data_IF_811361020156
#
_entry.id   IF_811361020156
#
_cell.length_a   1.000
_cell.length_b   1.000
_cell.length_c   1.000
_cell.angle_alpha   90.00
_cell.angle_beta   90.00
_cell.angle_gamma   90.00
#
_symmetry.space_group_name_H-M   'P 1'
#
loop_
_entity.id
_entity.type
_entity.pdbx_description
1 polymer ?
#
# COMPACT_ATOMS: atom_id res chain seq x y z
N UNK A 1 44.01 -8.69 -0.57
CA UNK A 1 44.76 -7.31 -1.79
C UNK A 1 46.01 -7.39 -1.05
N UNK A 2 46.86 -7.77 -2.19
CA UNK A 2 48.40 -7.93 -1.64
C UNK A 2 49.20 -6.59 -1.03
N UNK A 3 49.96 -6.48 -0.07
CA UNK A 3 51.15 -5.13 0.07
C UNK A 3 52.12 -5.60 -0.42
N UNK A 4 52.95 -4.53 -1.02
CA UNK A 4 54.46 -4.56 -1.78
C UNK A 4 54.63 -3.67 -1.16
N UNK A 5 55.78 -2.85 -0.23
CA UNK A 5 56.88 -2.23 0.49
C UNK A 5 57.72 -2.14 -0.80
N UNK A 6 57.47 -0.92 -1.73
CA UNK A 6 59.03 -0.92 -2.37
C UNK A 6 59.66 0.79 -1.35
N UNK A 7 61.10 0.33 -1.21
CA UNK A 7 61.84 1.10 -0.29
C UNK A 7 62.56 2.51 -1.37
N UNK A 8 61.78 3.40 -1.22
CA UNK A 8 63.10 4.53 -2.31
C UNK A 8 63.79 5.62 -0.98
N UNK A 9 65.03 5.23 -1.17
CA UNK A 9 65.85 6.16 -0.82
C UNK A 9 65.98 7.51 -1.94
N UNK A 10 65.97 8.42 -1.51
CA UNK A 10 66.13 9.77 -2.49
C UNK A 10 65.86 10.92 -1.36
N UNK A 11 66.58 11.72 -0.84
CA UNK A 11 66.45 13.37 -0.37
C UNK A 11 65.87 14.46 -1.10
N UNK A 12 64.62 15.36 -0.76
CA UNK A 12 64.88 16.34 -0.75
C UNK A 12 63.34 17.01 -0.16
N UNK A 13 63.79 18.25 0.53
CA UNK A 13 62.69 18.49 1.16
C UNK A 13 61.08 19.29 0.23
N UNK A 14 60.15 19.39 0.42
CA UNK A 14 58.70 20.18 1.26
C UNK A 14 57.50 19.20 0.90
N UNK A 15 56.83 20.25 2.48
CA UNK A 15 55.14 19.80 2.86
C UNK A 15 55.27 18.87 3.48
N UNK A 16 54.50 18.97 4.66
CA UNK A 16 53.58 17.99 4.99
C UNK A 16 52.56 18.41 4.07
N UNK A 17 52.11 17.33 4.18
CA UNK A 17 50.71 16.84 3.57
C UNK A 17 50.44 15.53 4.45
N UNK A 18 49.38 15.29 4.88
CA UNK A 18 48.85 14.21 5.35
C UNK A 18 49.41 13.06 4.78
N UNK A 19 50.30 12.35 5.15
CA UNK A 19 50.59 11.59 4.26
C UNK A 19 49.41 9.84 4.34
N UNK A 20 48.83 10.41 3.33
CA UNK A 20 47.45 9.13 3.41
C UNK A 20 47.93 7.85 3.40
N UNK A 21 48.24 7.13 3.86
CA UNK A 21 48.51 5.27 3.84
C UNK A 21 47.58 4.82 3.58
N UNK A 22 46.21 4.85 3.51
CA UNK A 22 44.97 4.21 2.68
C UNK A 22 43.55 5.00 3.06
N UNK A 23 42.60 4.76 2.14
CA UNK A 23 41.13 5.35 2.42
C UNK A 23 40.10 3.84 2.21
N UNK A 24 39.64 3.78 3.70
CA UNK A 24 38.31 2.87 4.19
C UNK A 24 37.39 3.18 2.99
N UNK A 25 36.95 2.47 1.86
CA UNK A 25 35.92 2.81 1.27
C UNK A 25 34.53 2.50 2.05
N UNK A 26 33.18 3.01 0.82
CA UNK A 26 31.82 2.50 1.85
C UNK A 26 31.29 0.99 1.62
N UNK A 27 31.25 0.39 2.41
CA UNK A 27 31.18 -0.79 2.57
C UNK A 27 29.69 -0.78 2.86
N UNK A 28 28.85 -1.61 1.81
CA UNK A 28 27.31 -1.93 1.81
C UNK A 28 27.16 -3.07 3.13
N UNK A 29 25.73 -2.39 3.97
CA UNK A 29 25.97 -3.69 5.37
C UNK A 29 25.32 -5.09 4.96
N UNK A 30 25.22 -5.39 3.20
CA UNK A 30 25.01 -6.49 3.11
C UNK A 30 26.17 -7.41 3.02
N UNK A 31 27.48 -6.67 2.99
CA UNK A 31 28.74 -7.09 2.83
C UNK A 31 29.06 -7.79 4.67
N UNK A 32 28.60 -8.10 5.35
CA UNK A 32 28.39 -8.74 7.23
C UNK A 32 30.06 -8.28 7.39
N UNK A 33 30.93 -9.30 7.00
CA UNK A 33 31.94 -9.18 7.18
C UNK A 33 32.54 -7.85 6.83
N UNK A 34 32.54 -7.72 5.72
CA UNK A 34 33.53 -6.30 5.76
C UNK A 34 32.61 -5.13 6.29
N UNK A 35 31.55 -4.84 6.13
CA UNK A 35 31.24 -4.11 7.53
C UNK A 35 31.66 -3.68 8.68
N UNK A 36 31.28 -5.07 9.36
CA UNK A 36 32.13 -5.05 10.82
C UNK A 36 33.81 -4.59 11.08
N UNK A 37 34.11 -5.72 9.97
CA UNK A 37 35.68 -5.22 9.74
C UNK A 37 36.22 -3.87 9.54
N UNK A 38 35.04 -3.19 8.71
CA UNK A 38 35.21 -1.50 8.61
C UNK A 38 34.96 -0.80 9.68
N UNK A 39 33.92 -1.58 11.11
CA UNK A 39 33.41 -0.63 11.89
C UNK A 39 35.00 -0.70 13.13
N UNK A 40 35.39 -2.12 12.90
CA UNK A 40 36.36 -2.51 14.08
C UNK A 40 37.81 -1.65 13.59
N UNK A 41 38.12 -1.13 12.08
CA UNK A 41 39.31 -0.42 11.73
C UNK A 41 38.78 1.15 11.97
N UNK A 42 37.77 1.65 12.06
CA UNK A 42 36.94 3.03 13.03
C UNK A 42 37.69 2.93 14.70
N UNK A 43 37.67 1.79 15.23
CA UNK A 43 37.39 2.15 16.55
C UNK A 43 38.32 1.30 17.20
N UNK A 44 39.20 0.27 16.70
CA UNK A 44 40.22 -0.62 17.25
C UNK A 44 41.81 -0.10 16.94
N UNK A 45 42.09 1.02 18.07
CA UNK A 45 43.79 1.71 17.59
C UNK A 45 44.34 0.37 17.44
N UNK A 46 45.69 0.74 17.24
CA UNK A 46 47.10 0.02 16.89
C UNK A 46 46.96 -1.49 16.04
N UNK A 47 45.67 -2.14 16.06
CA UNK A 47 45.96 -3.14 15.67
C UNK A 47 47.38 -3.17 14.23
N UNK A 48 47.65 -4.45 14.07
CA UNK A 48 48.96 -4.79 13.42
C UNK A 48 48.26 -5.65 12.24
N UNK A 49 47.15 -6.88 12.78
CA UNK A 49 46.95 -8.09 12.04
C UNK A 49 45.55 -7.91 12.20
N UNK A 50 44.80 -9.04 11.31
CA UNK A 50 43.50 -9.34 11.73
C UNK A 50 42.92 -9.95 12.65
N UNK A 51 43.65 -10.71 13.65
CA UNK A 51 43.76 -11.44 14.88
C UNK A 51 43.48 -10.17 15.34
N UNK A 52 44.31 -9.16 16.27
CA UNK A 52 44.50 -8.11 16.78
C UNK A 52 42.96 -7.46 16.69
N UNK A 53 42.43 -7.27 15.30
CA UNK A 53 40.89 -6.78 15.45
C UNK A 53 39.75 -8.07 15.91
N UNK A 54 40.05 -9.06 15.88
CA UNK A 54 39.09 -10.38 16.31
C UNK A 54 39.23 -10.05 18.01
N UNK A 55 40.70 -9.85 18.48
CA UNK A 55 40.88 -9.92 19.62
C UNK A 55 40.35 -9.05 20.60
N UNK A 56 39.55 -9.38 21.44
CA UNK A 56 39.05 -8.66 22.53
C UNK A 56 39.08 -8.80 24.02
N UNK A 57 39.71 -7.99 25.04
CA UNK A 57 40.11 -8.78 26.17
C UNK A 57 40.87 -9.54 26.71
N UNK A 58 41.85 -10.26 25.16
CA UNK A 58 42.50 -11.66 25.17
C UNK A 58 42.13 -12.51 24.83
N UNK A 59 40.36 -12.47 24.23
CA UNK A 59 39.92 -13.80 23.36
C UNK A 59 39.89 -13.56 22.27
N UNK A 60 40.81 -14.41 21.58
CA UNK A 60 40.18 -13.94 19.73
C UNK A 60 38.70 -14.45 19.39
N UNK A 61 37.96 -13.95 18.74
CA UNK A 61 36.73 -14.17 18.17
C UNK A 61 36.63 -14.83 16.32
N UNK A 62 36.11 -15.68 16.48
CA UNK A 62 36.13 -16.17 14.94
C UNK A 62 35.90 -15.04 13.67
N UNK A 63 35.05 -14.13 14.15
CA UNK A 63 34.44 -13.41 13.37
C UNK A 63 34.17 -11.69 13.46
N UNK A 64 34.26 -10.87 12.49
CA UNK A 64 34.66 -9.51 12.36
C UNK A 64 33.52 -9.30 13.50
N UNK A 65 32.18 -9.60 13.11
CA UNK A 65 30.97 -9.34 13.61
C UNK A 65 30.57 -9.72 14.88
N UNK A 66 31.75 -10.98 15.43
CA UNK A 66 31.38 -11.28 16.97
C UNK A 66 32.49 -10.16 18.05
N UNK A 67 33.93 -9.93 17.37
CA UNK A 67 34.44 -9.24 18.03
C UNK A 67 34.01 -7.25 17.87
N UNK A 68 33.00 -7.30 17.19
CA UNK A 68 32.80 -5.83 17.25
C UNK A 68 31.51 -5.99 18.40
N UNK A 69 30.33 -7.00 18.29
CA UNK A 69 29.55 -7.16 19.33
C UNK A 69 30.09 -7.22 20.93
N UNK A 70 31.31 -8.09 20.94
CA UNK A 70 32.03 -7.87 22.20
C UNK A 70 32.60 -6.81 22.89
N UNK A 71 32.80 -5.77 21.83
CA UNK A 71 33.74 -4.89 22.36
C UNK A 71 32.46 -3.51 22.47
N UNK A 72 31.00 -3.46 22.27
CA UNK A 72 29.62 -2.72 22.34
C UNK A 72 29.81 -1.82 20.99
N UNK A 73 30.42 -2.07 20.17
CA UNK A 73 30.17 -1.18 19.09
C UNK A 73 28.71 -1.58 17.86
N UNK A 74 28.00 -2.21 18.39
CA UNK A 74 26.76 -2.76 17.87
C UNK A 74 25.56 -2.34 18.82
N UNK A 75 24.56 -1.71 18.45
CA UNK A 75 23.59 -1.75 19.48
C UNK A 75 22.73 -3.19 19.30
N UNK A 76 22.27 -3.55 20.82
CA UNK A 76 22.30 -4.84 21.13
C UNK A 76 20.22 -4.66 20.73
N UNK A 77 20.45 -6.00 20.20
CA UNK A 77 18.86 -6.28 19.77
C UNK A 77 17.70 -5.79 20.74
N UNK A 78 18.38 -5.44 22.41
CA UNK A 78 17.35 -4.80 23.09
C UNK A 78 16.62 -3.42 22.74
N UNK A 79 17.59 -2.75 21.60
CA UNK A 79 16.74 -1.31 21.13
C UNK A 79 16.05 -1.89 20.45
N UNK A 80 16.22 -2.85 18.83
CA UNK A 80 14.63 -3.27 18.55
C UNK A 80 13.37 -3.85 19.24
N UNK A 81 14.05 -4.88 20.20
CA UNK A 81 13.00 -5.26 20.84
C UNK A 81 11.73 -4.44 21.26
N UNK A 82 12.47 -3.36 22.40
CA UNK A 82 11.93 -2.19 22.95
C UNK A 82 11.30 -1.52 22.20
N UNK A 83 11.45 -0.93 20.72
CA UNK A 83 11.10 -0.22 19.56
C UNK A 83 9.73 -1.10 19.37
N UNK A 84 9.28 -2.58 18.75
CA UNK A 84 8.76 -3.22 18.33
C UNK A 84 7.89 -3.77 19.82
N UNK A 85 8.51 -3.70 21.12
CA UNK A 85 7.34 -3.45 22.20
C UNK A 85 6.28 -2.23 22.35
N UNK A 86 6.99 -0.96 22.12
CA UNK A 86 6.32 0.21 21.99
C UNK A 86 5.17 0.06 21.13
N UNK A 87 5.89 -0.20 19.77
CA UNK A 87 5.16 0.12 18.83
C UNK A 87 3.59 -0.76 18.86
N UNK A 88 4.12 -2.29 19.86
CA UNK A 88 2.64 -3.07 19.82
C UNK A 88 1.88 -2.39 20.33
N UNK A 89 1.60 -1.53 21.03
CA UNK A 89 0.89 -0.56 21.95
C UNK A 89 -0.03 0.03 21.22
N UNK A 90 0.62 0.71 19.75
CA UNK A 90 0.55 2.49 19.52
C UNK A 90 -0.49 2.03 17.78
N UNK A 91 0.41 1.05 17.34
CA UNK A 91 0.56 1.04 15.94
C UNK A 91 -0.29 -0.44 15.51
N UNK A 92 -1.18 0.12 13.98
CA UNK A 92 -1.55 -1.12 13.30
C UNK A 92 -1.02 -2.41 12.78
N UNK A 93 -1.45 -3.40 12.75
CA UNK A 93 -0.94 -4.43 12.15
C UNK A 93 0.23 -4.20 10.79
N UNK A 94 -0.21 -3.30 10.10
CA UNK A 94 0.90 -3.19 8.66
C UNK A 94 1.73 -1.97 8.58
N UNK A 95 1.36 -1.31 10.21
CA UNK A 95 2.68 -0.72 10.30
C UNK A 95 3.32 -1.09 11.06
N UNK A 96 3.44 -2.03 11.97
CA UNK A 96 4.25 -2.71 12.44
C UNK A 96 4.77 -3.54 11.48
N UNK A 97 4.44 -4.48 10.10
CA UNK A 97 5.11 -4.93 9.35
C UNK A 97 6.30 -4.16 8.67
N UNK A 98 5.82 -3.00 7.88
CA UNK A 98 6.41 -1.77 8.20
C UNK A 98 7.87 -1.28 8.88
N UNK A 99 7.63 -0.81 9.98
CA UNK A 99 8.75 -0.75 11.37
C UNK A 99 9.55 -1.98 10.91
N UNK A 100 9.36 -3.34 11.10
CA UNK A 100 9.88 -4.44 11.36
C UNK A 100 10.87 -4.65 10.09
N UNK A 101 10.04 -4.31 8.94
CA UNK A 101 11.09 -3.74 7.63
C UNK A 101 11.57 -3.01 6.98
N UNK A 102 11.85 -2.22 7.88
CA UNK A 102 12.91 -0.93 8.20
C UNK A 102 13.72 -1.21 9.61
N UNK A 103 13.33 -1.43 10.56
CA UNK A 103 14.55 -2.30 11.69
C UNK A 103 15.42 -3.39 10.34
N UNK A 104 15.13 -4.36 10.10
CA UNK A 104 15.73 -4.87 8.85
C UNK A 104 16.43 -4.39 8.10
N UNK A 105 16.29 -2.99 7.04
CA UNK A 105 17.09 -2.03 6.54
C UNK A 105 17.96 -1.51 7.02
N UNK A 106 17.78 -0.81 8.27
CA UNK A 106 18.33 0.33 8.52
C UNK A 106 18.95 0.14 10.03
N UNK A 107 18.02 -0.94 11.19
CA UNK A 107 18.95 -1.10 12.35
C UNK A 107 19.75 -1.88 12.72
N UNK A 108 20.18 -2.89 11.76
CA UNK A 108 21.57 -3.64 12.17
C UNK A 108 21.02 -4.89 13.01
N UNK A 109 19.89 -5.46 13.11
CA UNK A 109 19.62 -6.54 13.95
C UNK A 109 20.31 -7.68 13.93
N UNK A 110 20.90 -7.84 15.06
CA UNK A 110 21.98 -9.54 14.97
C UNK A 110 20.68 -10.36 14.71
N UNK A 111 19.78 -10.92 15.48
CA UNK A 111 18.87 -11.72 14.96
C UNK A 111 17.32 -11.72 14.64
N UNK A 112 17.16 -11.40 13.54
CA UNK A 112 16.12 -11.09 12.94
C UNK A 112 15.09 -11.78 13.06
N UNK A 113 15.00 -13.63 13.16
CA UNK A 113 14.48 -14.41 13.03
C UNK A 113 13.58 -14.33 14.29
N UNK A 114 14.53 -13.86 15.37
CA UNK A 114 13.80 -14.24 16.92
C UNK A 114 12.99 -12.94 17.13
N UNK A 115 13.25 -11.74 16.70
CA UNK A 115 12.10 -10.67 16.28
C UNK A 115 10.98 -10.84 16.04
N UNK A 116 11.48 -10.99 14.49
CA UNK A 116 10.07 -12.26 14.10
C UNK A 116 9.21 -13.08 14.86
N UNK A 117 9.71 -14.11 15.51
CA UNK A 117 8.94 -15.15 16.32
C UNK A 117 8.13 -14.33 17.24
N UNK A 118 8.91 -13.72 17.64
CA UNK A 118 8.00 -12.84 18.86
C UNK A 118 7.22 -11.71 19.04
N UNK A 119 6.84 -11.12 17.97
CA UNK A 119 6.25 -10.32 17.52
C UNK A 119 5.52 -10.44 16.30
N UNK A 120 5.15 -11.02 15.88
CA UNK A 120 4.72 -11.96 14.26
C UNK A 120 2.92 -11.70 14.45
N UNK A 121 2.44 -12.55 15.88
CA UNK A 121 1.21 -12.43 16.24
C UNK A 121 0.65 -10.96 16.15
N UNK A 122 1.14 -10.06 16.29
CA UNK A 122 0.45 -8.70 16.68
C UNK A 122 0.68 -8.14 14.83
N UNK A 123 1.88 -8.67 14.20
CA UNK A 123 1.85 -8.24 12.76
C UNK A 123 1.24 -8.88 11.70
N UNK A 124 0.12 -10.10 12.18
CA UNK A 124 -0.82 -10.93 11.26
C UNK A 124 -2.14 -10.85 11.80
N UNK A 125 -2.78 -10.06 13.09
CA UNK A 125 -3.97 -9.94 13.55
C UNK A 125 -4.70 -9.32 12.49
N UNK A 126 -4.51 -8.39 11.74
CA UNK A 126 -5.70 -8.20 10.90
C UNK A 126 -5.87 -8.96 9.76
N UNK A 127 -4.92 -9.73 9.25
CA UNK A 127 -5.04 -10.89 8.40
C UNK A 127 -6.11 -12.29 9.10
N UNK A 128 -5.74 -12.55 10.38
CA UNK A 128 -6.26 -13.64 11.30
C UNK A 128 -7.66 -12.84 11.03
N UNK A 129 -8.22 -11.39 11.91
CA UNK A 129 -9.21 -11.06 11.88
C UNK A 129 -10.05 -10.92 10.78
N UNK A 130 -9.38 -11.09 9.21
CA UNK A 130 -10.10 -11.35 8.09
C UNK A 130 -10.15 -12.82 7.48
N UNK A 131 -10.13 -13.94 8.41
CA UNK A 131 -10.32 -15.22 8.19
C UNK A 131 -9.22 -15.74 6.73
N UNK A 132 -8.08 -15.20 6.66
CA UNK A 132 -6.66 -15.21 5.79
C UNK A 132 -6.59 -16.66 5.98
N UNK A 133 -6.23 -17.15 4.62
CA UNK A 133 -5.66 -18.74 5.02
C UNK A 133 -4.39 -19.01 5.49
N UNK A 134 -3.31 -17.85 4.86
CA UNK A 134 -2.28 -18.11 5.14
C UNK A 134 -1.84 -16.55 6.09
N UNK A 135 -1.80 -16.18 7.31
CA UNK A 135 -1.86 -14.91 7.53
C UNK A 135 -0.60 -14.56 7.62
N UNK A 136 0.54 -15.74 8.08
CA UNK A 136 2.05 -15.77 7.78
C UNK A 136 3.09 -15.33 6.68
N UNK A 137 2.76 -16.00 5.82
CA UNK A 137 2.77 -15.75 4.50
C UNK A 137 1.95 -14.21 3.67
N UNK A 138 1.11 -14.10 4.36
CA UNK A 138 0.67 -12.67 3.81
C UNK A 138 1.63 -11.66 4.22
N UNK A 139 1.74 -11.34 5.67
CA UNK A 139 2.61 -10.82 6.33
C UNK A 139 3.84 -10.55 5.84
N UNK A 140 4.92 -11.72 5.46
CA UNK A 140 5.85 -12.27 4.71
C UNK A 140 5.92 -11.26 3.33
N UNK A 141 4.87 -11.85 2.48
CA UNK A 141 4.86 -11.15 1.46
C UNK A 141 4.76 -9.02 1.55
N UNK A 142 4.11 -9.01 2.42
CA UNK A 142 3.84 -7.33 2.58
C UNK A 142 5.63 -7.20 3.04
N UNK A 143 6.03 -7.84 3.52
CA UNK A 143 7.89 -7.13 4.28
C UNK A 143 8.57 -7.19 3.18
N UNK A 144 8.43 -8.64 2.38
CA UNK A 144 9.29 -8.84 1.14
C UNK A 144 9.00 -7.66 0.36
N UNK A 145 7.65 -7.15 -0.03
CA UNK A 145 7.93 -5.64 -1.38
C UNK A 145 8.61 -4.77 -0.65
N UNK A 146 8.54 -4.85 0.51
CA UNK A 146 9.26 -3.62 1.09
C UNK A 146 11.35 -3.29 1.12
N UNK A 147 11.18 -4.96 1.47
CA UNK A 147 12.51 -5.13 1.44
C UNK A 147 13.20 -5.49 -0.08
N UNK A 148 12.57 -6.18 -0.89
CA UNK A 148 12.93 -5.90 -2.46
C UNK A 148 13.13 -4.25 -2.91
N UNK A 149 12.01 -3.56 -2.52
CA UNK A 149 12.09 -1.86 -2.99
C UNK A 149 13.50 -1.55 -2.02
N UNK A 150 13.46 -2.14 -1.37
CA UNK A 150 14.97 -1.04 -0.89
C UNK A 150 16.10 -2.25 -1.41
N UNK A 151 16.12 -3.61 -2.61
CA UNK A 151 17.19 -4.21 -2.55
C UNK A 151 17.78 -5.40 -2.16
N UNK A 152 16.88 -5.84 -1.20
CA UNK A 152 16.69 -7.47 -0.12
C UNK A 152 15.96 -7.88 -0.34
N UNK A 153 15.59 -8.80 0.57
CA UNK A 153 14.89 -9.77 0.72
C UNK A 153 14.44 -10.77 2.17
N UNK A 154 13.63 -11.56 1.78
CA UNK A 154 13.49 -12.20 3.61
C UNK A 154 14.52 -13.06 3.72
N UNK A 155 15.20 -13.76 2.71
CA UNK A 155 16.51 -14.86 3.04
C UNK A 155 17.33 -13.88 2.94
N UNK A 156 17.62 -12.71 2.92
CA UNK A 156 18.90 -11.74 3.26
C UNK A 156 18.71 -11.81 4.96
N UNK A 157 17.99 -12.10 5.24
CA UNK A 157 17.58 -11.71 7.04
C UNK A 157 17.08 -12.72 7.52
N UNK A 158 17.22 -14.29 7.07
CA UNK A 158 17.00 -15.25 7.10
C UNK A 158 15.76 -15.76 7.66
N UNK A 159 15.13 -15.23 7.55
CA UNK A 159 13.10 -15.56 7.13
C UNK A 159 12.75 -15.95 6.61
N UNK A 160 11.01 -17.49 6.70
CA UNK A 160 11.04 -18.45 5.58
C UNK A 160 10.70 -17.19 4.60
N UNK A 161 11.36 -17.54 2.70
CA UNK A 161 10.96 -17.02 1.87
C UNK A 161 9.30 -17.42 1.42
N UNK A 162 8.72 -16.02 1.21
CA UNK A 162 7.12 -16.22 1.11
C UNK A 162 6.84 -16.94 -0.16
N UNK A 163 5.69 -17.62 -0.16
CA UNK A 163 4.85 -18.46 -1.45
C UNK A 163 4.10 -16.54 -2.21
N UNK A 164 4.71 -16.34 -2.76
CA UNK A 164 4.28 -15.33 -3.98
C UNK A 164 2.98 -15.22 -3.56
N UNK A 165 2.08 -14.83 -3.10
CA UNK A 165 0.78 -14.59 -2.76
C UNK A 165 0.89 -13.23 -3.43
N UNK A 166 -0.91 -12.83 -4.17
CA UNK A 166 -1.05 -11.46 -4.01
C UNK A 166 -2.01 -10.65 -3.43
N UNK A 167 -0.58 -10.37 -2.79
CA UNK A 167 -1.01 -9.35 -1.53
C UNK A 167 -2.04 -8.52 -0.88
N UNK A 168 -2.46 -8.08 -2.67
CA UNK A 168 -3.48 -7.11 -2.83
C UNK A 168 -4.63 -7.93 -3.24
N UNK A 169 -4.89 -9.24 -3.14
CA UNK A 169 -6.32 -10.07 -3.30
C UNK A 169 -6.16 -10.65 -2.35
N UNK A 170 -7.43 -9.72 -1.14
CA UNK A 170 -8.26 -10.68 -0.56
C UNK A 170 -8.83 -11.91 -1.27
N UNK A 171 -8.39 -12.91 -0.64
CA UNK A 171 -8.54 -14.78 -1.50
C UNK A 171 -10.06 -14.48 -1.08
N UNK A 172 -11.10 -14.01 -2.23
CA UNK A 172 -12.68 -14.70 -2.03
C UNK A 172 -12.83 -15.93 -2.45
N UNK A 173 -13.41 -16.67 -1.38
CA UNK A 173 -14.21 -18.10 -2.23
C UNK A 173 -15.17 -17.83 -2.98
N UNK A 174 -14.98 -18.21 -4.79
CA UNK A 174 -15.69 -17.80 -5.59
C UNK A 174 -17.46 -18.21 -5.40
N UNK A 175 -17.25 -19.38 -4.86
CA UNK A 175 -18.38 -20.83 -4.67
C UNK A 175 -19.36 -19.70 -3.52
N UNK A 176 -18.74 -18.75 -2.65
CA UNK A 176 -19.37 -18.29 -1.57
C UNK A 176 -20.20 -16.80 -1.86
N UNK A 177 -18.89 -15.96 -2.83
CA UNK A 177 -19.27 -14.85 -3.28
C UNK A 177 -20.38 -15.34 -4.57
N UNK A 178 -20.43 -16.27 -5.30
CA UNK A 178 -21.31 -16.45 -6.33
C UNK A 178 -22.82 -16.49 -5.61
N UNK A 179 -23.41 -17.98 -4.17
CA UNK A 179 -24.25 -17.72 -3.65
C UNK A 179 -24.45 -16.60 -2.95
N UNK A 180 -23.60 -15.63 -2.63
CA UNK A 180 -24.10 -14.54 -2.13
C UNK A 180 -24.31 -13.56 -2.89
N UNK A 181 -23.76 -12.92 -4.28
CA UNK A 181 -24.32 -12.14 -5.07
C UNK A 181 -25.41 -12.94 -5.79
N UNK A 182 -26.04 -13.94 -6.30
CA UNK A 182 -27.56 -14.27 -6.35
C UNK A 182 -28.27 -13.96 -5.25
N UNK A 183 -28.11 -14.19 -4.05
CA UNK A 183 -28.88 -13.53 -2.86
C UNK A 183 -29.30 -12.21 -2.99
N UNK A 184 -28.28 -11.57 -2.53
CA UNK A 184 -28.24 -9.84 -3.13
C UNK A 184 -28.71 -9.38 -4.40
N UNK A 185 -28.60 -9.92 -5.28
CA UNK A 185 -29.29 -9.35 -7.03
C UNK A 185 -30.70 -9.35 -6.70
N UNK A 186 -31.44 -10.98 -5.87
CA UNK A 186 -32.59 -11.42 -5.71
C UNK A 186 -33.47 -10.47 -4.88
N UNK A 187 -33.16 -9.44 -4.02
CA UNK A 187 -33.46 -8.84 -3.72
C UNK A 187 -33.09 -6.85 -3.24
N UNK A 188 -32.55 -6.74 -5.22
CA UNK A 188 -32.60 -5.66 -5.19
C UNK A 188 -33.94 -5.03 -5.62
N UNK A 189 -34.12 -3.71 -4.88
CA UNK A 189 -35.23 -2.64 -5.02
C UNK A 189 -35.61 -2.46 -6.68
N UNK A 190 -36.19 -2.10 -6.96
CA UNK A 190 -36.63 -1.80 -8.68
C UNK A 190 -35.66 -0.80 -9.30
N UNK A 191 -35.21 0.04 -8.22
CA UNK A 191 -33.99 1.70 -8.66
C UNK A 191 -32.80 1.00 -8.74
N UNK A 192 -32.38 0.11 -7.66
CA UNK A 192 -30.96 -0.72 -7.61
C UNK A 192 -30.90 -1.33 -9.17
N UNK A 193 -31.74 -2.41 -9.01
CA UNK A 193 -31.98 -3.23 -10.24
C UNK A 193 -31.77 -2.60 -11.08
N UNK A 194 -32.01 -1.27 -11.50
CA UNK A 194 -32.02 -0.46 -12.64
C UNK A 194 -30.55 0.11 -13.02
N UNK A 195 -30.12 0.18 -11.27
CA UNK A 195 -28.77 0.50 -11.86
C UNK A 195 -27.75 -0.67 -12.09
N UNK A 196 -28.10 -1.07 -11.33
CA UNK A 196 -27.36 -2.59 -11.50
C UNK A 196 -27.02 -2.82 -13.01
N UNK A 197 -28.33 -3.36 -13.76
CA UNK A 197 -28.32 -3.88 -14.90
C UNK A 197 -27.63 -2.43 -16.66
N UNK A 198 -27.98 -1.23 -15.82
CA UNK A 198 -26.91 -0.40 -16.87
C UNK A 198 -25.83 -0.86 -16.22
N UNK A 199 -25.00 -0.87 -15.35
CA UNK A 199 -23.45 -0.80 -15.19
C UNK A 199 -23.49 -2.33 -15.35
N UNK A 200 -23.76 -3.40 -14.90
CA UNK A 200 -23.49 -4.53 -15.81
C UNK A 200 -23.12 -4.50 -17.23
N UNK A 201 -24.35 -3.79 -18.03
CA UNK A 201 -24.18 -4.07 -19.43
C UNK A 201 -22.67 -2.91 -19.94
N UNK A 202 -22.40 -2.30 -19.06
CA UNK A 202 -21.22 -1.62 -19.41
C UNK A 202 -19.56 -1.84 -19.15
N UNK A 203 -19.81 -3.13 -18.16
CA UNK A 203 -18.77 -4.06 -18.27
C UNK A 203 -19.23 -4.92 -19.26
N UNK A 204 -19.86 -5.74 -19.52
CA UNK A 204 -19.83 -6.83 -20.09
C UNK A 204 -19.91 -6.70 -22.13
N UNK A 205 -19.90 -5.45 -22.13
CA UNK A 205 -19.83 -5.04 -23.76
C UNK A 205 -19.33 -3.40 -23.56
N UNK A 206 -17.60 -3.98 -24.25
CA UNK A 206 -16.53 -3.06 -24.19
C UNK A 206 -17.05 -1.82 -25.50
N UNK A 207 -18.29 -2.11 -26.26
CA UNK A 207 -18.42 -1.29 -26.88
C UNK A 207 -19.58 -0.15 -26.54
N UNK A 208 -19.70 -0.41 -25.24
CA UNK A 208 -20.73 0.80 -24.66
C UNK A 208 -20.29 1.86 -24.55
N UNK A 209 -20.48 3.17 -24.81
CA UNK A 209 -19.92 4.63 -24.90
C UNK A 209 -20.17 4.94 -23.49
N UNK A 210 -21.31 4.58 -22.94
CA UNK A 210 -21.68 5.09 -21.19
C UNK A 210 -20.62 4.05 -20.10
N UNK A 211 -19.58 4.07 -19.34
CA UNK A 211 -18.65 4.04 -18.93
C UNK A 211 -18.09 4.38 -17.58
N UNK A 212 -18.62 5.59 -17.43
CA UNK A 212 -18.54 6.90 -15.89
C UNK A 212 -19.78 6.98 -15.49
N UNK A 213 -20.23 6.31 -14.17
CA UNK A 213 -21.85 6.58 -13.61
C UNK A 213 -21.39 7.03 -12.31
N UNK A 214 -22.66 8.36 -11.98
CA UNK A 214 -22.52 8.86 -10.80
C UNK A 214 -24.11 8.14 -10.29
N UNK A 215 -23.45 7.62 -9.02
CA UNK A 215 -25.05 7.89 -8.19
C UNK A 215 -24.60 8.34 -6.96
N UNK A 216 -26.03 9.30 -7.15
CA UNK A 216 -26.43 10.68 -6.33
C UNK A 216 -27.41 10.20 -5.41
N UNK A 217 -27.47 9.72 -4.01
CA UNK A 217 -28.46 9.42 -3.02
C UNK A 217 -28.26 9.75 -1.45
N UNK A 218 -29.31 9.86 -0.66
CA UNK A 218 -29.39 10.25 0.77
C UNK A 218 -28.15 9.27 1.41
N UNK A 219 -28.04 9.74 2.55
CA UNK A 219 -27.80 8.53 3.54
C UNK A 219 -28.54 7.22 3.98
N UNK A 220 -28.36 6.16 3.56
CA UNK A 220 -29.51 5.35 4.15
C UNK A 220 -29.88 4.75 2.81
N UNK A 221 -29.86 4.90 1.99
CA UNK A 221 -30.31 4.78 0.52
C UNK A 221 -29.87 3.47 -0.28
N UNK A 222 -29.44 2.40 -0.08
CA UNK A 222 -29.00 1.47 -0.29
C UNK A 222 -27.70 1.32 -0.70
N UNK A 223 -26.93 2.86 -1.07
CA UNK A 223 -25.45 2.65 -2.02
C UNK A 223 -24.77 1.41 -1.59
N UNK A 224 -24.41 1.35 -0.18
CA UNK A 224 -23.65 0.24 -0.22
C UNK A 224 -24.26 -1.13 0.05
N UNK A 225 -25.71 -1.49 0.00
CA UNK A 225 -26.01 -2.59 -0.35
C UNK A 225 -25.59 -2.76 -1.72
N UNK A 226 -25.77 -1.83 -2.76
CA UNK A 226 -25.63 -2.42 -3.80
C UNK A 226 -24.14 -2.22 -4.71
N UNK A 227 -23.59 -1.73 -3.82
CA UNK A 227 -22.15 -2.08 -4.27
C UNK A 227 -21.49 -3.51 -3.88
N UNK A 228 -21.85 -3.71 -2.81
CA UNK A 228 -22.04 -5.65 -2.49
C UNK A 228 -22.60 -6.47 -3.09
N UNK A 229 -23.56 -6.33 -3.63
CA UNK A 229 -23.90 -6.75 -4.66
C UNK A 229 -23.40 -7.34 -5.95
N UNK A 230 -22.95 -6.08 -6.77
CA UNK A 230 -21.68 -5.76 -7.46
C UNK A 230 -20.30 -6.59 -7.26
N UNK A 231 -19.74 -6.14 -6.03
CA UNK A 231 -18.19 -6.65 -5.45
C UNK A 231 -19.17 -8.28 -5.42
N UNK A 232 -19.77 -9.08 -4.55
CA UNK A 232 -20.17 -10.65 -4.99
C UNK A 232 -19.90 -10.78 -6.24
N UNK A 233 -21.44 -10.05 -7.01
CA UNK A 233 -21.49 -11.14 -8.51
C UNK A 233 -20.39 -11.03 -9.04
N UNK A 234 -19.53 -10.09 -9.31
CA UNK A 234 -18.14 -9.59 -10.10
C UNK A 234 -17.21 -10.86 -9.55
N UNK A 235 -17.08 -11.21 -8.37
CA UNK A 235 -16.30 -12.20 -7.93
C UNK A 235 -16.46 -13.61 -7.68
N UNK A 236 -17.96 -13.68 -7.72
CA UNK A 236 -18.25 -14.95 -8.30
C UNK A 236 -18.54 -15.40 -9.63
N UNK A 237 -17.87 -14.68 -10.42
CA UNK A 237 -17.47 -14.58 -12.10
C UNK A 237 -15.87 -15.08 -11.60
N UNK A 238 -14.77 -15.01 -10.51
CA UNK A 238 -13.37 -14.68 -10.99
C UNK A 238 -13.11 -14.03 -11.54
N UNK A 239 -14.12 -12.97 -11.57
CA UNK A 239 -13.50 -11.38 -12.21
C UNK A 239 -13.36 -10.30 -11.02
N UNK A 240 -12.60 -9.50 -11.23
CA UNK A 240 -11.77 -8.84 -10.32
C UNK A 240 -12.75 -7.08 -10.19
N UNK A 241 -13.00 -6.65 -8.94
CA UNK A 241 -13.71 -5.49 -8.55
C UNK A 241 -13.03 -4.95 -7.56
N UNK A 242 -12.58 -3.47 -7.71
CA UNK A 242 -12.06 -2.44 -6.73
C UNK A 242 -12.70 -1.99 -6.37
N UNK A 243 -13.06 -2.02 -5.13
CA UNK A 243 -13.95 -0.43 -4.15
C UNK A 243 -12.40 -0.15 -3.69
N UNK A 244 -12.50 1.36 -3.47
CA UNK A 244 -12.44 2.37 -2.83
C UNK A 244 -13.31 3.21 -2.52
N UNK A 245 -13.14 4.08 -0.99
CA UNK A 245 -13.19 5.50 -0.88
C UNK A 245 -12.28 6.40 -0.71
N UNK A 246 -12.80 7.36 -0.13
CA UNK A 246 -11.75 9.07 0.42
C UNK A 246 -11.08 8.68 2.10
N UNK A 247 -12.26 7.90 2.79
CA UNK A 247 -11.56 7.81 4.10
C UNK A 247 -11.31 6.25 4.47
N UNK A 248 -10.62 5.74 5.66
CA UNK A 248 -10.15 4.29 5.82
C UNK A 248 -11.66 3.55 6.20
N UNK A 249 -12.23 4.35 7.19
CA UNK A 249 -13.29 4.25 7.91
C UNK A 249 -14.69 3.37 6.71
N UNK A 250 -14.22 4.44 5.57
CA UNK A 250 -15.47 4.49 4.54
C UNK A 250 -15.22 3.14 3.75
N UNK A 251 -13.73 2.99 3.40
CA UNK A 251 -12.82 1.47 3.03
C UNK A 251 -13.48 0.39 3.42
N UNK A 252 -13.53 0.89 4.77
CA UNK A 252 -13.29 -1.23 5.75
C UNK A 252 -14.55 -1.11 5.51
N UNK A 253 -15.68 -0.70 5.47
CA UNK A 253 -17.27 -1.00 5.01
C UNK A 253 -17.79 -1.75 3.44
N UNK A 254 -16.42 -1.92 2.72
CA UNK A 254 -16.51 -2.25 1.17
C UNK A 254 -15.83 -3.72 1.48
N UNK A 255 -16.01 -5.15 1.46
CA UNK A 255 -14.85 -6.21 1.53
C UNK A 255 -14.38 -5.65 0.36
N UNK A 256 -12.84 -5.93 0.79
CA UNK A 256 -11.79 -5.19 0.14
C UNK A 256 -11.17 -4.25 0.01
N UNK A 257 -11.88 -3.43 -0.12
CA UNK A 257 -11.83 -1.90 0.55
C UNK A 257 -10.85 -1.14 0.84
N UNK A 258 -10.20 0.13 -0.05
CA UNK A 258 -8.77 0.20 0.63
C UNK A 258 -9.50 2.14 0.43
N UNK A 259 -8.57 3.14 0.79
CA UNK A 259 -8.73 4.37 0.46
C UNK A 259 -8.02 4.53 -1.41
N UNK A 260 -8.19 5.26 -2.00
CA UNK A 260 -8.33 5.84 -3.31
C UNK A 260 -6.73 6.10 -3.66
N UNK A 261 -6.12 7.02 -2.55
CA UNK A 261 -4.63 7.26 -2.12
C UNK A 261 -4.03 5.74 -2.22
N UNK A 262 -4.43 4.72 -1.17
CA UNK A 262 -3.56 3.27 -1.29
C UNK A 262 -3.54 2.70 -2.72
N UNK A 263 -5.17 2.84 -3.24
CA UNK A 263 -5.56 1.67 -4.11
C UNK A 263 -4.70 2.42 -5.63
N UNK A 264 -4.26 3.62 -5.49
CA UNK A 264 -3.88 4.33 -6.93
C UNK A 264 -2.25 4.45 -6.81
N UNK A 265 -1.94 4.08 -5.27
CA UNK A 265 -0.57 4.91 -4.97
C UNK A 265 0.07 6.14 -5.23
N UNK A 266 -1.20 7.31 -4.71
CA UNK A 266 -1.35 8.74 -5.14
C UNK A 266 -0.29 9.10 -4.19
N UNK A 267 0.64 10.17 -4.40
CA UNK A 267 1.35 11.15 -3.44
C UNK A 267 0.32 12.06 -2.75
N UNK A 268 1.02 11.98 -1.44
CA UNK A 268 0.34 12.69 -0.42
C UNK A 268 1.81 14.19 -0.14
N UNK A 269 1.34 15.51 -0.10
CA UNK A 269 0.09 16.02 -0.71
C UNK A 269 -0.07 15.39 -2.35
N UNK A 270 -1.94 15.79 -2.34
CA UNK A 270 -2.67 15.57 -3.35
C UNK A 270 -2.46 17.23 -4.04
N UNK A 271 -2.10 17.62 -4.84
CA UNK A 271 -1.60 18.73 -5.57
C UNK A 271 -1.77 18.86 -7.33
N UNK A 272 -1.49 19.92 -7.93
CA UNK A 272 -1.33 19.73 -9.11
C UNK A 272 -0.01 19.11 -9.77
N UNK A 273 0.88 18.60 -8.71
CA UNK A 273 2.10 17.78 -8.76
C UNK A 273 2.28 16.71 -8.61
N UNK A 274 0.59 15.89 -7.93
CA UNK A 274 0.14 14.63 -7.67
C UNK A 274 0.76 13.76 -8.91
N UNK A 275 1.09 12.91 -8.73
CA UNK A 275 1.29 11.31 -9.32
C UNK A 275 0.91 10.13 -8.85
N UNK A 276 0.11 9.11 -9.22
CA UNK A 276 0.53 7.49 -9.03
C UNK A 276 2.13 7.53 -9.23
N UNK A 277 2.17 6.25 -8.13
CA UNK A 277 4.02 5.99 -7.90
C UNK A 277 3.67 4.14 -8.44
N UNK A 278 2.00 4.17 -9.55
CA UNK A 278 2.23 2.80 -9.93
C UNK A 278 2.92 2.39 -11.42
N UNK A 279 4.14 2.02 -11.33
CA UNK A 279 4.88 1.51 -12.11
C UNK A 279 4.13 0.36 -13.20
N UNK A 280 3.97 0.50 -14.84
CA UNK A 280 3.07 0.13 -15.76
C UNK A 280 3.23 -1.93 -16.07
N UNK A 281 4.52 -1.90 -15.29
CA UNK A 281 4.88 -3.50 -15.17
C UNK A 281 4.82 -4.04 -13.67
N UNK A 282 4.39 -3.32 -12.71
CA UNK A 282 4.11 -3.54 -11.14
C UNK A 282 2.48 -4.46 -11.18
N UNK A 283 2.56 -5.42 -9.90
CA UNK A 283 1.48 -6.15 -9.94
C UNK A 283 0.07 -5.02 -9.43
N UNK A 284 0.24 -3.92 -9.05
CA UNK A 284 -1.15 -3.03 -8.81
C UNK A 284 -1.34 -2.46 -10.20
N UNK A 285 -0.42 -2.41 -11.22
CA UNK A 285 -0.69 -1.93 -12.68
C UNK A 285 -1.82 -3.15 -13.59
N UNK A 286 -1.28 -4.43 -13.35
CA UNK A 286 -2.01 -5.85 -14.22
C UNK A 286 -3.28 -5.77 -13.26
N UNK A 287 -3.65 -5.69 -11.77
CA UNK A 287 -4.63 -5.68 -11.09
C UNK A 287 -5.93 -4.43 -11.49
N UNK A 288 -5.22 -3.42 -11.98
CA UNK A 288 -6.05 -1.65 -12.52
C UNK A 288 -6.23 -2.22 -14.08
N UNK A 289 -5.76 -3.00 -14.70
CA UNK A 289 -5.80 -3.36 -16.29
C UNK A 289 -6.67 -4.37 -16.19
N UNK A 290 -6.92 -5.27 -15.18
CA UNK A 290 -7.84 -6.50 -14.87
C UNK A 290 -8.80 -6.70 -14.57
N UNK A 291 -9.16 -5.50 -13.56
CA UNK A 291 -10.09 -4.94 -13.25
C UNK A 291 -11.62 -4.11 -14.03
N UNK A 292 -12.81 -5.37 -13.91
CA UNK A 292 -14.07 -4.95 -14.52
C UNK A 292 -14.75 -3.77 -14.17
N UNK A 293 -14.49 -3.55 -12.98
CA UNK A 293 -15.27 -2.68 -11.89
C UNK A 293 -14.58 -1.29 -11.13
N UNK A 294 -14.37 -0.71 -11.00
CA UNK A 294 -13.77 0.02 -9.85
C UNK A 294 -15.16 1.21 -9.14
N UNK A 295 -15.07 0.75 -7.68
CA UNK A 295 -16.49 1.44 -6.86
C UNK A 295 -15.29 2.65 -6.37
N UNK A 296 -16.09 3.92 -6.46
CA UNK A 296 -15.16 4.82 -5.60
C UNK A 296 -16.38 5.66 -4.47
N UNK A 297 -16.71 5.12 -3.37
CA UNK A 297 -17.53 5.75 -2.78
C UNK A 297 -17.04 6.88 -1.86
N UNK A 298 -18.04 7.98 -1.52
CA UNK A 298 -17.79 9.08 -0.65
C UNK A 298 -16.68 9.77 -1.72
N UNK A 299 -17.08 10.08 -3.23
CA UNK A 299 -16.26 10.75 -3.85
C UNK A 299 -16.52 12.42 -3.80
N UNK A 300 -17.41 12.91 -2.92
CA UNK A 300 -18.01 13.86 -2.33
C UNK A 300 -16.81 14.46 -1.88
N UNK A 301 -15.77 13.50 -0.73
CA UNK A 301 -14.25 14.37 -0.28
C UNK A 301 -13.61 14.03 -0.94
N UNK A 302 -13.63 13.83 -2.71
CA UNK A 302 -12.14 13.31 -3.51
C UNK A 302 -11.83 14.60 -3.84
N UNK A 303 -10.28 15.24 -3.93
CA UNK A 303 -9.91 16.34 -4.64
C UNK A 303 -9.62 16.24 -6.03
N UNK A 304 -10.00 17.27 -7.13
CA UNK A 304 -10.46 16.95 -8.13
C UNK A 304 -9.07 16.29 -9.08
N UNK A 305 -7.74 17.31 -8.65
CA UNK A 305 -6.60 16.70 -8.77
C UNK A 305 -6.59 15.01 -8.89
N UNK A 306 -7.11 14.73 -7.85
CA UNK A 306 -6.96 13.31 -7.54
C UNK A 306 -7.43 12.25 -8.79
N UNK A 307 -8.93 12.70 -8.84
CA UNK A 307 -9.17 12.34 -10.19
C UNK A 307 -8.73 12.32 -11.64
N UNK A 308 -8.15 13.61 -11.64
CA UNK A 308 -7.27 13.79 -13.06
C UNK A 308 -5.90 13.19 -13.44
N UNK A 309 -5.36 12.53 -12.13
CA UNK A 309 -4.08 12.00 -12.12
C UNK A 309 -4.60 10.15 -12.06
N UNK A 310 -5.48 9.83 -11.56
CA UNK A 310 -6.19 8.70 -11.70
C UNK A 310 -6.40 8.47 -13.65
N UNK A 311 -7.59 9.20 -13.96
CA UNK A 311 -7.42 9.27 -15.21
C UNK A 311 -6.38 9.36 -16.52
N UNK A 312 -5.53 9.87 -16.07
CA UNK A 312 -4.20 10.07 -16.96
C UNK A 312 -3.69 8.78 -16.83
N UNK A 313 -3.60 8.17 -15.16
CA UNK A 313 -3.09 6.61 -14.61
C UNK A 313 -3.33 5.96 -15.50
N UNK A 314 -5.13 5.63 -15.96
CA UNK A 314 -5.46 4.66 -16.40
C UNK A 314 -5.67 4.65 -18.28
N UNK A 315 -5.61 5.76 -18.54
CA UNK A 315 -5.00 6.11 -20.24
C UNK A 315 -3.94 5.70 -20.12
N UNK A 316 -2.74 5.97 -19.62
CA UNK A 316 -1.45 5.49 -19.78
C UNK A 316 -1.30 4.06 -19.22
N UNK A 317 -2.12 3.15 -18.51
CA UNK A 317 -2.14 1.62 -18.33
C UNK A 317 -2.42 1.19 -19.46
N UNK A 318 -3.59 1.50 -19.90
CA UNK A 318 -4.98 1.27 -20.83
C UNK A 318 -4.16 1.43 -22.17
N UNK A 319 -3.62 2.62 -22.27
CA UNK A 319 -3.09 3.19 -24.06
C UNK A 319 -4.39 3.06 -24.67
N UNK A 320 -5.90 3.77 -24.11
CA UNK A 320 -6.54 4.19 -24.66
C UNK A 320 -7.08 5.53 -24.70
N UNK A 321 -7.21 6.37 -24.99
CA UNK A 321 -7.39 7.54 -25.08
C UNK A 321 -8.88 8.62 -24.47
N UNK A 322 -9.66 7.49 -23.86
CA UNK A 322 -10.95 7.70 -23.37
C UNK A 322 -11.09 7.88 -22.28
N UNK A 323 -11.80 8.52 -20.95
CA UNK A 323 -11.44 8.49 -20.22
C UNK A 323 -11.36 7.63 -19.05
N UNK A 324 -10.64 7.27 -17.64
CA UNK A 324 -10.12 6.16 -17.07
C UNK A 324 -9.48 5.39 -17.97
N UNK A 325 -8.82 5.60 -19.15
CA UNK A 325 -8.67 4.17 -20.50
C UNK A 325 -9.74 3.37 -20.84
N UNK A 326 -11.14 3.68 -20.65
CA UNK A 326 -12.15 3.01 -20.98
C UNK A 326 -12.91 2.03 -19.92
N UNK A 327 -11.82 2.01 -18.45
CA UNK A 327 -12.18 1.55 -17.66
C UNK A 327 -14.67 1.77 -16.80
N UNK A 328 -15.00 0.76 -16.50
CA UNK A 328 -16.02 1.11 -15.79
C UNK A 328 -15.81 1.74 -14.48
N UNK A 329 -16.24 3.03 -14.39
CA UNK A 329 -16.12 4.01 -12.90
C UNK A 329 -17.45 3.64 -12.80
N UNK A 330 -17.60 3.71 -11.04
CA UNK A 330 -19.07 3.31 -10.23
C UNK A 330 -18.46 4.67 -9.29
N UNK A 331 -18.72 6.13 -9.50
CA UNK A 331 -18.93 7.13 -8.31
C UNK A 331 -19.79 7.15 -7.60
N UNK A 332 -19.92 7.24 -6.47
CA UNK A 332 -20.73 7.91 -5.15
C UNK A 332 -20.50 8.21 -4.15
N UNK A 333 -21.58 9.04 -3.88
CA UNK A 333 -21.41 10.27 -2.61
C UNK A 333 -22.58 11.33 -2.48
N UNK A 334 -22.87 11.42 -1.22
CA UNK A 334 -23.54 12.57 -0.70
C UNK A 334 -22.86 13.65 -0.78
N UNK A 335 -22.86 14.77 -1.89
CA UNK A 335 -22.59 15.80 -1.90
C UNK A 335 -23.03 16.77 -1.00
N UNK A 336 -24.18 16.79 -0.09
CA UNK A 336 -24.71 17.43 0.91
C UNK A 336 -24.12 17.32 2.06
N UNK A 337 -23.31 16.08 1.77
CA UNK A 337 -22.10 16.08 3.13
C UNK A 337 -20.63 16.27 3.10
N UNK A 338 -19.99 16.12 3.77
CA UNK A 338 -18.44 16.87 4.03
C UNK A 338 -18.11 17.02 2.37
N UNK A 339 -17.44 18.18 2.58
CA UNK A 339 -16.29 18.39 1.39
C UNK A 339 -14.82 17.53 1.55
N UNK A 340 -14.15 17.89 0.59
CA UNK A 340 -12.76 17.76 0.92
C UNK A 340 -12.09 18.82 1.11
N UNK A 341 -11.43 17.78 2.61
CA UNK A 341 -10.06 18.81 3.39
C UNK A 341 -9.00 19.03 2.31
N UNK A 342 -9.07 20.69 2.10
CA UNK A 342 -7.55 21.07 1.81
C UNK A 342 -7.46 21.91 2.73
N UNK A 343 -6.05 21.63 3.58
CA UNK A 343 -5.35 22.06 4.47
C UNK A 343 -5.08 23.80 4.40
N UNK A 344 -5.43 24.37 5.17
CA UNK A 344 -4.86 26.27 5.15
C UNK A 344 -5.56 26.54 4.17
N UNK A 345 -6.76 25.94 3.96
CA UNK A 345 -7.76 26.56 2.40
C UNK A 345 -8.70 27.68 2.83
N UNK A 346 -9.00 28.54 1.89
CA UNK A 346 -10.08 29.41 2.47
C UNK A 346 -11.60 28.60 1.64
N UNK A 347 -12.33 29.04 1.98
CA UNK A 347 -13.96 28.23 1.63
C UNK A 347 -13.83 28.09 0.23
N UNK A 348 -13.73 29.56 -0.53
CA UNK A 348 -13.44 29.30 -2.45
C UNK A 348 -13.20 28.14 -2.66
N UNK A 349 -11.37 27.89 -2.29
CA UNK A 349 -10.17 26.94 -2.70
C UNK A 349 -11.05 25.70 -2.20
N UNK A 350 -11.55 25.30 -1.06
CA UNK A 350 -12.08 24.82 -1.37
C UNK A 350 -12.88 23.75 -2.05
N UNK A 351 -14.10 24.48 -2.08
CA UNK A 351 -14.99 24.38 -2.97
C UNK A 351 -14.89 24.34 -4.61
N UNK A 352 -13.68 25.12 -4.87
CA UNK A 352 -12.47 24.71 -6.08
C UNK A 352 -12.68 23.52 -6.08
N UNK A 353 -11.60 22.75 -5.56
CA UNK A 353 -11.01 21.80 -5.25
C UNK A 353 -11.80 20.58 -5.40
N UNK A 354 -13.53 20.87 -5.33
CA UNK A 354 -14.23 19.32 -5.65
C UNK A 354 -13.97 19.32 -6.73
N UNK A 355 -14.40 17.58 -6.96
CA UNK A 355 -15.15 16.88 -8.28
C UNK A 355 -16.14 18.02 -9.12
N UNK A 356 -16.79 18.84 -8.23
CA UNK A 356 -18.05 19.91 -9.51
C UNK A 356 -17.66 20.37 -10.22
N UNK A 357 -15.86 20.82 -9.65
CA UNK A 357 -15.51 22.83 -10.28
C UNK A 357 -14.55 21.36 -10.74
N UNK A 358 -13.12 20.91 -10.43
CA UNK A 358 -12.33 20.88 -10.61
C UNK A 358 -11.39 19.47 -11.37
N UNK A 359 -12.81 18.85 -12.51
CA UNK A 359 -12.51 17.49 -12.52
C UNK A 359 -11.74 17.44 -14.31
N UNK A 360 -12.04 18.70 -14.71
CA UNK A 360 -11.01 18.74 -16.47
C UNK A 360 -12.38 18.48 -17.03
N UNK A 361 -13.78 18.25 -16.48
CA UNK A 361 -15.03 18.09 -17.54
C UNK A 361 -15.24 16.71 -17.46
N UNK A 362 -14.98 15.77 -16.25
CA UNK A 362 -14.87 14.44 -16.05
C UNK A 362 -16.37 14.62 -15.52
N UNK A 363 -16.88 15.53 -14.68
CA UNK A 363 -18.21 15.57 -13.76
C UNK A 363 -18.38 17.25 -13.81
N UNK A 364 -19.41 17.93 -14.90
CA UNK A 364 -19.66 18.86 -14.58
C UNK A 364 -21.68 18.82 -14.51
N UNK A 365 -21.60 19.30 -13.62
CA UNK A 365 -23.25 19.89 -13.50
C UNK A 365 -24.02 20.71 -14.34
N UNK A 366 -23.06 21.61 -14.71
CA UNK A 366 -23.78 22.80 -16.17
C UNK A 366 -23.98 22.19 -17.50
N UNK A 367 -23.77 20.81 -17.92
CA UNK A 367 -23.78 20.59 -19.37
C UNK A 367 -25.06 19.89 -19.18
N UNK A 368 -25.47 19.97 -20.34
CA UNK A 368 -26.93 19.25 -21.02
C UNK A 368 -26.38 17.48 -20.57
N UNK A 369 -27.37 16.52 -20.53
CA UNK A 369 -27.00 14.73 -20.23
C UNK A 369 -26.72 13.99 -21.23
N UNK A 370 -26.79 14.76 -22.82
CA UNK A 370 -26.56 14.16 -23.84
C UNK A 370 -25.57 14.80 -24.93
N UNK A 371 -24.93 15.80 -23.46
CA UNK A 371 -23.16 16.25 -24.27
C UNK A 371 -21.96 15.84 -23.03
N UNK A 372 -22.47 14.81 -22.45
CA UNK A 372 -21.85 14.49 -20.68
C UNK A 372 -21.19 13.44 -21.19
N UNK A 373 -19.53 13.07 -20.94
CA UNK A 373 -19.23 11.63 -21.15
C UNK A 373 -19.43 11.02 -19.65
N UNK A 374 -20.39 10.82 -19.37
CA UNK A 374 -21.25 10.26 -18.23
C UNK A 374 -22.76 10.06 -17.78
N UNK A 375 -22.75 8.63 -17.47
CA UNK A 375 -24.71 8.76 -16.78
C UNK A 375 -24.48 9.63 -15.41
N UNK A 376 -25.66 10.46 -15.12
CA UNK A 376 -26.49 10.84 -14.11
C UNK A 376 -27.25 9.69 -13.77
N UNK A 377 -27.32 8.73 -12.53
CA UNK A 377 -28.38 7.84 -12.06
C UNK A 377 -28.87 8.45 -10.53
N UNK A 378 -29.97 8.74 -10.26
CA UNK A 378 -29.89 9.25 -8.98
C UNK A 378 -31.26 8.18 -8.28
N UNK A 379 -31.20 8.29 -6.76
CA UNK A 379 -31.54 7.52 -6.14
C UNK A 379 -32.99 8.85 -5.83
N UNK A 380 -34.64 8.83 -5.81
CA UNK A 380 -35.16 9.21 -5.32
C UNK A 380 -35.41 8.91 -3.61
N UNK A 381 -35.51 9.15 -2.83
CA UNK A 381 -35.88 8.61 -1.66
C UNK A 381 -37.50 7.83 -1.73
N UNK A 382 -37.66 6.77 -2.05
CA UNK A 382 -38.76 5.93 -1.59
C UNK A 382 -39.22 6.19 -0.04
N UNK A 383 -39.98 6.32 0.22
CA UNK A 383 -40.74 6.21 1.53
C UNK A 383 -40.17 4.54 2.15
N UNK A 384 -40.30 4.98 3.32
CA UNK A 384 -40.17 3.69 4.36
C UNK A 384 -41.21 2.59 4.12
N UNK A 385 -40.42 1.60 3.84
CA UNK A 385 -40.91 0.44 4.92
C UNK A 385 -39.71 -0.10 5.28
N UNK A 386 -40.04 -0.66 6.39
CA UNK A 386 -39.27 -1.03 7.48
C UNK A 386 -38.54 -2.48 6.82
N UNK A 387 -37.56 -3.15 6.92
CA UNK A 387 -37.70 -4.80 6.67
C UNK A 387 -38.36 -5.44 7.34
N UNK A 388 -39.14 -6.68 7.61
CA UNK A 388 -39.76 -7.50 8.97
C UNK A 388 -38.48 -7.79 10.14
N UNK A 389 -39.07 -7.52 11.35
CA UNK A 389 -38.12 -7.50 12.44
C UNK A 389 -38.04 -9.21 12.70
N UNK A 390 -37.15 -9.35 12.11
CA UNK A 390 -36.73 -10.97 13.05
C UNK A 390 -36.68 -10.86 14.12
N UNK A 391 -37.84 -11.61 14.98
CA UNK A 391 -37.93 -11.97 16.66
C UNK A 391 -36.79 -11.63 17.34
N UNK A 392 -35.79 -10.99 17.77
CA UNK A 392 -35.60 -11.47 19.10
C UNK A 392 -35.94 -12.90 19.84
N UNK A 393 -35.83 -13.87 20.06
CA UNK A 393 -35.81 -14.49 21.30
C UNK A 393 -34.93 -13.86 22.49
N UNK A 394 -35.71 -13.64 23.51
CA UNK A 394 -34.47 -13.29 24.72
C UNK A 394 -33.70 -14.13 25.39
N UNK A 395 -32.55 -13.81 25.51
CA UNK A 395 -31.63 -14.55 26.07
C UNK A 395 -32.04 -14.24 27.82
#
# INVERSE_FOLDING_TARGET
MYMIKKKLSGSHAKKDIDKIISRLYTVSIKDIEKFYLRLLLLHVTGAKCFEDLRTVNGILYETFKDAAIARNLVETDDLWEKTMEEATESNMPAQLRELFAYICIFGTPTDVPTIWNKYKDFMIEDFVHNNVVNPENMALNHIQEILINNGSSCENFQLPNPTPVNIYVTEYNVDEERIRGDYLLSTLNAEQKHVYDIVMRAIQNENEPQRLFFIDGFAGSGKTYLFNTFLSVIRGRNEIVLPCASTGIAATLLKGGRTYHSLFKLSIPIDDRAKSNIRGNSQAARELITAKLIIWDEVSMTVGHALSEVDKLFRDLMKIPRPFGGKVILFAGDFRQNLPIVPHAQKAAIIESTVKYNCGGLYDRTKAPESEPHTRLSFLASARDPPPRYGAKPL
#
